data_IF_473196525740
#
_entry.id   IF_473196525740
#
_cell.length_a   1.000
_cell.length_b   1.000
_cell.length_c   1.000
_cell.angle_alpha   90.00
_cell.angle_beta   90.00
_cell.angle_gamma   90.00
#
_symmetry.space_group_name_H-M   'P 1'
#
loop_
_entity.id
_entity.type
_entity.pdbx_description
1 polymer ?
#
# COMPACT_ATOMS: atom_id res chain seq x y z
N UNK A 1 22.59 14.58 -9.26
CA UNK A 1 21.67 14.17 -8.41
C UNK A 1 20.30 13.79 -8.27
N UNK A 2 19.26 14.53 -9.41
CA UNK A 2 18.02 14.13 -9.47
C UNK A 2 17.74 12.99 -9.85
N UNK A 3 18.52 12.30 -10.63
CA UNK A 3 18.87 10.64 -11.50
C UNK A 3 18.48 10.10 -9.83
N UNK A 4 19.91 10.02 -9.28
CA UNK A 4 20.12 8.71 -7.91
C UNK A 4 18.75 8.96 -7.00
N UNK A 5 18.57 10.12 -6.58
CA UNK A 5 16.86 10.20 -6.12
C UNK A 5 15.94 9.64 -6.56
N UNK A 6 15.32 9.85 -7.94
CA UNK A 6 14.83 9.31 -8.48
C UNK A 6 14.94 7.62 -8.68
N UNK A 7 15.87 7.12 -8.74
CA UNK A 7 16.39 5.47 -8.55
C UNK A 7 15.86 4.92 -7.39
N UNK A 8 16.69 5.95 -6.35
CA UNK A 8 16.07 5.30 -4.61
C UNK A 8 14.31 5.19 -4.36
N UNK A 9 13.40 6.38 -4.85
CA UNK A 9 12.32 6.41 -4.89
C UNK A 9 11.65 5.21 -5.59
N UNK A 10 12.51 5.22 -6.66
CA UNK A 10 11.27 4.13 -7.37
C UNK A 10 11.55 2.67 -6.93
N UNK A 11 12.77 2.41 -6.15
CA UNK A 11 13.41 1.15 -5.69
C UNK A 11 12.46 1.03 -4.18
N UNK A 12 12.88 1.86 -3.55
CA UNK A 12 11.72 1.95 -2.27
C UNK A 12 10.20 1.78 -2.39
N UNK A 13 9.44 2.57 -3.33
CA UNK A 13 8.15 2.69 -3.78
C UNK A 13 7.82 1.39 -4.37
N UNK A 14 8.39 0.91 -5.01
CA UNK A 14 8.66 -0.79 -6.03
C UNK A 14 8.54 -1.54 -4.67
N UNK A 15 9.61 -1.59 -3.53
CA UNK A 15 9.40 -2.61 -2.25
C UNK A 15 8.36 -1.92 -1.62
N UNK A 16 7.73 -1.37 -1.13
CA UNK A 16 6.41 -0.68 -0.33
C UNK A 16 5.35 -1.38 -1.11
N UNK A 17 5.40 -1.62 -2.71
CA UNK A 17 4.41 -2.00 -3.29
C UNK A 17 4.22 -3.54 -3.42
N UNK A 18 5.68 -3.90 -3.43
CA UNK A 18 5.57 -5.61 -3.13
C UNK A 18 5.11 -6.14 -1.96
N UNK A 19 5.72 -5.32 -0.79
CA UNK A 19 5.65 -5.79 0.72
C UNK A 19 3.68 -5.56 0.69
N UNK A 20 2.78 -4.70 0.28
CA UNK A 20 1.58 -4.54 -0.08
C UNK A 20 1.07 -5.88 -0.74
N UNK A 21 1.77 -6.19 -1.49
CA UNK A 21 1.39 -7.00 -2.41
C UNK A 21 1.17 -8.48 -1.49
N UNK A 22 2.13 -8.69 -1.09
CA UNK A 22 2.38 -9.94 -0.31
C UNK A 22 1.41 -9.74 1.08
N UNK A 23 0.75 -8.60 1.63
CA UNK A 23 0.04 -8.86 2.47
C UNK A 23 -1.43 -8.98 2.41
N UNK A 24 -1.62 -8.39 0.95
CA UNK A 24 -2.83 -8.96 0.43
C UNK A 24 -2.79 -10.36 -0.48
N UNK A 25 -1.77 -10.66 -0.62
CA UNK A 25 -1.30 -12.07 -0.71
C UNK A 25 -1.92 -13.26 0.69
N UNK A 26 -1.39 -12.94 1.67
CA UNK A 26 -1.91 -13.56 3.03
C UNK A 26 -2.77 -13.31 3.52
N UNK A 27 -3.56 -12.13 3.22
CA UNK A 27 -4.97 -12.14 3.70
C UNK A 27 -5.82 -13.15 2.45
N UNK A 28 -5.91 -13.04 1.44
CA UNK A 28 -6.03 -14.15 0.19
C UNK A 28 -6.23 -15.13 1.05
N UNK A 29 -5.10 -15.49 1.24
CA UNK A 29 -4.75 -17.24 1.35
C UNK A 29 -5.61 -17.32 2.89
N UNK A 30 -5.59 -16.53 3.61
CA UNK A 30 -6.11 -16.45 5.13
C UNK A 30 -7.73 -16.72 4.86
N UNK A 31 -8.09 -16.12 4.30
CA UNK A 31 -10.02 -15.74 3.40
C UNK A 31 -10.22 -17.05 2.90
N UNK A 32 -9.70 -18.25 2.32
CA UNK A 32 -9.41 -19.18 1.66
C UNK A 32 -9.33 -20.50 3.05
N UNK A 33 -8.70 -20.39 3.12
CA UNK A 33 -7.94 -21.71 4.32
C UNK A 33 -8.51 -21.74 5.48
N UNK A 34 -9.34 -20.41 5.93
CA UNK A 34 -9.62 -20.54 7.44
C UNK A 34 -11.31 -19.87 7.51
N UNK A 35 -11.46 -20.10 6.08
CA UNK A 35 -13.44 -19.62 6.24
C UNK A 35 -13.78 -18.32 6.71
N UNK A 36 -12.64 -17.60 7.30
CA UNK A 36 -13.05 -16.00 7.80
C UNK A 36 -13.13 -15.02 7.03
N UNK A 37 -13.57 -14.08 7.24
CA UNK A 37 -13.59 -13.20 6.20
C UNK A 37 -11.71 -11.80 6.70
N UNK A 38 -11.19 -12.23 5.96
CA UNK A 38 -10.14 -11.30 5.92
C UNK A 38 -10.12 -9.96 5.07
N UNK A 39 -11.29 -9.67 4.48
CA UNK A 39 -11.52 -7.84 4.35
C UNK A 39 -10.14 -7.94 2.85
N UNK A 40 -9.91 -9.04 2.13
CA UNK A 40 -8.56 -9.11 1.38
C UNK A 40 -9.03 -8.12 0.50
N UNK A 41 -10.02 -7.68 0.32
CA UNK A 41 -9.77 -6.71 -1.06
C UNK A 41 -10.02 -5.28 -0.47
N UNK A 42 -9.60 -5.02 0.66
CA UNK A 42 -9.25 -3.79 1.24
C UNK A 42 -7.61 -3.38 0.98
N UNK A 43 -6.96 -4.48 0.32
CA UNK A 43 -5.38 -4.25 0.19
C UNK A 43 -5.47 -3.39 -1.50
N UNK A 44 -6.57 -3.71 -2.08
CA UNK A 44 -6.54 -2.97 -3.46
C UNK A 44 -6.25 -2.04 -3.75
N UNK A 45 -6.99 -1.03 -2.36
CA UNK A 45 -6.71 0.49 -2.83
C UNK A 45 -5.25 0.71 -2.45
N UNK A 46 -4.91 0.41 -1.46
CA UNK A 46 -3.35 0.83 -1.32
C UNK A 46 -2.58 -0.12 -2.33
N UNK A 47 -2.97 -1.03 -2.97
CA UNK A 47 -1.81 -1.41 -3.72
C UNK A 47 -2.08 -0.89 -5.26
N UNK A 48 -3.01 -0.01 -5.72
CA UNK A 48 -3.21 0.89 -6.48
C UNK A 48 -2.66 2.00 -6.03
N UNK A 49 -3.16 3.13 -5.10
CA UNK A 49 -3.46 4.39 -4.62
C UNK A 49 -1.72 4.67 -4.56
N UNK A 50 -0.93 3.56 -3.44
CA UNK A 50 0.46 4.23 -2.94
C UNK A 50 1.35 4.34 -4.73
N UNK A 51 1.39 2.89 -5.21
CA UNK A 51 2.14 3.12 -6.58
C UNK A 51 2.22 4.26 -7.74
N UNK A 52 0.79 4.71 -7.32
CA UNK A 52 0.25 5.83 -8.18
C UNK A 52 0.93 7.00 -7.74
N UNK A 53 0.10 7.38 -6.25
CA UNK A 53 1.14 8.48 -5.89
C UNK A 53 2.56 8.71 -6.19
N UNK A 54 3.28 7.44 -5.87
CA UNK A 54 4.79 7.57 -6.16
C UNK A 54 5.02 7.62 -7.51
N UNK A 55 4.41 7.20 -8.05
CA UNK A 55 4.54 7.58 -9.87
C UNK A 55 4.39 8.88 -10.30
N UNK A 56 3.20 9.48 -9.44
CA UNK A 56 2.94 10.67 -9.69
C UNK A 56 4.27 11.68 -9.40
N UNK A 57 4.72 11.74 -8.13
CA UNK A 57 5.78 12.45 -7.36
C UNK A 57 7.27 12.23 -8.68
N UNK A 58 7.44 11.04 -8.75
CA UNK A 58 8.72 10.35 -9.69
C UNK A 58 8.75 10.96 -10.44
N UNK A 59 7.18 11.37 -11.34
CA UNK A 59 7.35 11.47 -12.91
C UNK A 59 7.34 13.27 -12.83
N UNK A 60 6.51 13.61 -12.06
CA UNK A 60 6.52 15.53 -11.80
C UNK A 60 7.72 16.31 -11.42
N UNK A 61 7.85 15.56 -10.20
CA UNK A 61 8.53 16.31 -8.61
C UNK A 61 8.86 15.24 -7.36
N UNK A 62 9.85 14.64 -7.55
CA UNK A 62 10.78 13.87 -6.34
C UNK A 62 10.96 14.28 -5.45
N UNK A 63 10.82 15.73 -4.66
CA UNK A 63 10.47 16.18 -3.64
C UNK A 63 9.58 16.09 -2.69
N UNK A 64 8.21 14.93 -3.33
CA UNK A 64 7.22 14.53 -2.31
C UNK A 64 6.21 15.02 -1.80
N UNK A 65 6.13 16.64 -2.25
CA UNK A 65 5.70 17.77 -1.45
C UNK A 65 5.14 18.70 -2.09
N UNK A 66 4.13 19.40 -2.16
CA UNK A 66 3.23 20.53 -2.51
C UNK A 66 2.26 20.15 -3.39
N UNK A 67 2.04 18.20 -3.77
CA UNK A 67 1.14 18.00 -4.75
C UNK A 67 0.16 17.65 -4.16
N UNK A 68 -1.08 18.57 -4.32
CA UNK A 68 -2.70 17.93 -4.00
C UNK A 68 -2.71 16.83 -4.43
N UNK A 69 -2.43 16.33 -5.39
CA UNK A 69 -3.15 15.01 -6.00
C UNK A 69 -2.24 13.61 -5.51
N UNK A 70 -1.15 14.15 -5.65
CA UNK A 70 -0.18 12.80 -4.96
C UNK A 70 0.16 12.83 -3.64
N UNK A 71 -0.20 13.61 -2.60
CA UNK A 71 -0.72 13.58 -1.12
C UNK A 71 -1.59 12.86 -0.58
N UNK A 72 -3.29 13.20 -1.93
CA UNK A 72 -4.64 12.77 -1.75
C UNK A 72 -4.35 11.02 -1.89
N UNK A 73 -3.15 10.89 -2.60
CA UNK A 73 -3.26 9.24 -3.19
C UNK A 73 -2.40 8.51 -2.11
N UNK A 74 -1.72 9.47 -1.31
CA UNK A 74 -0.76 8.12 -0.14
C UNK A 74 -1.55 8.58 0.92
N UNK A 75 -2.73 9.48 1.18
CA UNK A 75 -3.67 9.75 1.95
C UNK A 75 -5.01 8.40 2.04
N UNK A 76 -5.25 8.13 0.82
CA UNK A 76 -6.14 7.01 0.68
C UNK A 76 -5.56 5.80 1.01
N UNK A 77 -4.73 5.74 0.10
CA UNK A 77 -3.79 4.21 0.34
C UNK A 77 -3.23 4.49 1.52
N UNK A 78 -2.97 4.74 2.58
CA UNK A 78 -2.38 4.98 3.80
C UNK A 78 -3.34 4.06 4.39
N UNK A 79 -4.74 5.32 4.60
CA UNK A 79 -5.97 4.91 5.35
C UNK A 79 -6.72 3.29 4.83
N UNK A 80 -6.35 3.12 3.90
CA UNK A 80 -7.00 1.55 3.82
C UNK A 80 -5.85 0.94 3.90
N UNK A 81 -4.62 0.76 3.83
CA UNK A 81 -3.77 -0.28 4.16
C UNK A 81 -3.50 -0.29 5.99
N UNK A 82 -3.70 0.92 6.77
CA UNK A 82 -3.78 0.47 8.05
C UNK A 82 -5.24 -0.16 8.42
N UNK A 83 -6.41 0.17 7.74
CA UNK A 83 -7.44 -0.23 8.10
C UNK A 83 -7.61 -2.16 7.47
N UNK A 84 -7.72 -2.22 6.73
CA UNK A 84 -6.88 -3.72 6.46
C UNK A 84 -5.58 -4.25 6.91
N UNK A 85 -4.62 -3.82 7.64
CA UNK A 85 -3.78 -4.32 8.04
C UNK A 85 -4.15 -4.71 10.09
N UNK A 86 -5.21 -3.75 10.33
CA UNK A 86 -5.78 -3.69 11.59
C UNK A 86 -6.49 -5.05 11.78
N UNK A 87 -7.41 -5.15 10.54
CA UNK A 87 -8.56 -5.78 10.29
C UNK A 87 -7.74 -7.73 10.32
N UNK A 88 -6.90 -7.76 9.24
CA UNK A 88 -6.03 -8.71 9.50
C UNK A 88 -5.33 -9.34 10.25
N UNK A 89 -4.67 -8.53 11.07
CA UNK A 89 -4.86 -8.52 12.71
C UNK A 89 -5.02 -9.17 13.27
N UNK A 90 -6.52 -8.91 13.18
CA UNK A 90 -7.38 -9.54 14.40
C UNK A 90 -8.16 -10.52 13.95
N UNK A 91 -7.98 -11.36 12.61
CA UNK A 91 -8.47 -12.20 12.29
C UNK A 91 -7.45 -13.07 12.40
N UNK A 92 -5.66 -12.51 12.50
CA UNK A 92 -4.80 -13.90 12.79
C UNK A 92 -4.49 -13.78 14.37
N UNK A 93 -4.72 -13.14 14.79
CA UNK A 93 -4.64 -12.92 16.58
C UNK A 93 -6.05 -13.59 17.13
N UNK A 94 -6.89 -14.11 16.30
CA UNK A 94 -8.13 -14.76 16.97
C UNK A 94 -8.91 -13.73 17.85
N UNK A 95 -8.67 -12.43 18.05
CA UNK A 95 -9.84 -11.70 18.96
C UNK A 95 -11.05 -11.81 18.18
N UNK A 96 -12.15 -11.59 19.14
CA UNK A 96 -13.34 -12.19 18.71
C UNK A 96 -13.94 -10.64 18.66
#
# INVERSE_FOLDING_TARGET
MIAATRIIALLTWAGIGFLTFMLWRIARFYERSSGRRAYSYLFLPPLLFLPAGAGYYILWDVDFVGSAPGDLLFLVGGVFLIIAAVLLGQVMVGER
#
